data_IF_505662994515
#
_entry.id   IF_505662994515
#
_cell.length_a   1.000
_cell.length_b   1.000
_cell.length_c   1.000
_cell.angle_alpha   90.00
_cell.angle_beta   90.00
_cell.angle_gamma   90.00
#
_symmetry.space_group_name_H-M   'P 1'
#
loop_
_entity.id
_entity.type
_entity.pdbx_description
1 polymer ?
#
# COMPACT_ATOMS: atom_id res chain seq x y z
N UNK A 1 -56.67 -62.93 0.71
CA UNK A 1 -55.52 -62.77 0.67
C UNK A 1 -55.01 -62.01 -0.47
N UNK A 2 -54.42 -60.90 -0.35
CA UNK A 2 -53.96 -60.45 -1.68
C UNK A 2 -54.81 -59.43 -2.79
N UNK A 3 -54.77 -57.96 -2.30
CA UNK A 3 -53.61 -57.10 -3.05
C UNK A 3 -53.20 -56.54 -4.56
N UNK A 4 -54.38 -55.41 -4.57
CA UNK A 4 -54.24 -55.28 -6.51
C UNK A 4 -53.56 -54.07 -5.97
N UNK A 5 -52.15 -54.28 -7.24
CA UNK A 5 -51.36 -52.83 -7.55
C UNK A 5 -51.45 -52.36 -8.03
N UNK A 6 -51.25 -50.90 -7.46
CA UNK A 6 -51.67 -49.14 -8.03
C UNK A 6 -50.49 -48.70 -8.23
N UNK A 7 -50.27 -48.45 -9.35
CA UNK A 7 -48.87 -47.39 -9.81
C UNK A 7 -48.61 -45.87 -9.54
N UNK A 8 -49.18 -45.46 -8.41
CA UNK A 8 -48.78 -44.03 -8.41
C UNK A 8 -47.44 -43.22 -9.02
N UNK A 9 -47.66 -42.58 -9.68
CA UNK A 9 -46.37 -41.81 -10.00
C UNK A 9 -46.17 -40.46 -9.41
N UNK A 10 -45.28 -40.16 -9.28
CA UNK A 10 -45.28 -39.08 -8.08
C UNK A 10 -44.30 -38.10 -9.12
N UNK A 11 -45.39 -36.64 -9.22
CA UNK A 11 -44.91 -35.85 -10.00
C UNK A 11 -44.13 -35.18 -9.05
N UNK A 12 -42.57 -35.00 -8.65
CA UNK A 12 -41.55 -34.14 -7.72
C UNK A 12 -41.39 -32.63 -8.69
N UNK A 13 -41.90 -31.87 -7.77
CA UNK A 13 -42.52 -30.72 -8.19
C UNK A 13 -40.66 -29.76 -7.40
N UNK A 14 -39.92 -29.66 -8.51
CA UNK A 14 -38.62 -29.17 -8.01
C UNK A 14 -38.94 -27.50 -7.58
N UNK A 15 -38.70 -27.52 -6.54
CA UNK A 15 -38.51 -26.15 -5.88
C UNK A 15 -37.31 -25.44 -5.77
N UNK A 16 -36.84 -24.78 -7.26
CA UNK A 16 -35.33 -24.22 -6.97
C UNK A 16 -35.68 -23.09 -5.90
N UNK A 17 -35.13 -23.68 -4.79
CA UNK A 17 -34.89 -22.28 -3.87
C UNK A 17 -33.33 -21.44 -4.48
N UNK A 18 -33.55 -20.26 -5.06
CA UNK A 18 -32.75 -19.37 -5.10
C UNK A 18 -32.09 -18.96 -3.81
N UNK A 19 -31.17 -19.40 -3.10
CA UNK A 19 -30.95 -19.14 -1.88
C UNK A 19 -29.84 -17.94 -2.83
N UNK A 20 -30.38 -16.79 -2.38
CA UNK A 20 -29.82 -15.04 -2.61
C UNK A 20 -29.17 -14.65 -0.91
N UNK A 21 -27.78 -15.25 -1.35
CA UNK A 21 -27.06 -14.73 0.00
C UNK A 21 -26.82 -13.08 0.80
N UNK A 22 -27.70 -12.54 1.20
CA UNK A 22 -27.90 -11.38 1.57
C UNK A 22 -26.84 -11.48 2.68
N UNK A 23 -25.47 -11.39 2.15
CA UNK A 23 -24.63 -10.70 3.59
C UNK A 23 -24.61 -9.24 3.51
N UNK A 24 -24.89 -9.21 3.95
CA UNK A 24 -25.09 -7.73 4.60
C UNK A 24 -24.35 -7.82 6.04
N UNK A 25 -23.59 -6.31 5.69
CA UNK A 25 -22.22 -6.67 6.68
C UNK A 25 -22.83 -6.34 8.11
N UNK A 26 -23.83 -7.05 8.75
CA UNK A 26 -23.52 -7.35 10.20
C UNK A 26 -23.51 -9.06 10.51
N UNK A 27 -22.42 -8.54 11.58
CA UNK A 27 -22.55 -9.07 12.70
C UNK A 27 -21.04 -9.08 13.14
N UNK A 28 -21.89 -8.98 14.79
CA UNK A 28 -20.66 -9.38 16.37
C UNK A 28 -19.53 -8.45 16.68
N UNK A 29 -19.85 -7.62 17.59
CA UNK A 29 -18.94 -7.15 18.20
C UNK A 29 -18.00 -8.52 19.36
N UNK A 30 -17.39 -8.75 18.32
CA UNK A 30 -16.04 -9.71 19.12
C UNK A 30 -14.88 -9.94 18.45
N UNK A 31 -14.30 -8.15 18.54
CA UNK A 31 -13.02 -7.79 18.81
C UNK A 31 -12.23 -9.43 19.53
N UNK A 32 -11.59 -9.97 18.86
CA UNK A 32 -10.48 -11.20 19.05
C UNK A 32 -10.12 -10.35 20.50
N UNK A 33 -10.14 -10.85 22.18
CA UNK A 33 -9.30 -10.93 23.10
C UNK A 33 -8.36 -11.29 22.98
N UNK A 34 -6.84 -11.30 22.93
CA UNK A 34 -5.89 -12.00 22.49
C UNK A 34 -5.86 -13.00 23.84
N UNK A 35 -5.88 -14.39 23.88
CA UNK A 35 -5.86 -15.34 24.78
C UNK A 35 -5.41 -16.31 24.49
N UNK A 36 -4.41 -17.01 25.05
CA UNK A 36 -3.78 -18.34 24.27
C UNK A 36 -2.96 -18.43 22.89
N UNK A 37 -1.60 -18.01 22.97
CA UNK A 37 -0.89 -18.66 22.03
C UNK A 37 -0.88 -20.08 22.08
N UNK A 38 -0.79 -20.13 20.27
CA UNK A 38 -0.73 -21.68 19.77
C UNK A 38 0.64 -21.66 19.31
N UNK A 39 1.19 -23.08 19.50
CA UNK A 39 2.54 -23.07 19.30
C UNK A 39 3.32 -22.14 17.74
N UNK A 40 4.14 -21.64 18.35
CA UNK A 40 5.07 -20.92 16.93
C UNK A 40 5.51 -22.11 15.95
N UNK A 41 4.71 -22.23 14.85
CA UNK A 41 4.78 -22.71 13.76
C UNK A 41 5.76 -21.20 13.18
N UNK A 42 7.20 -21.42 12.94
CA UNK A 42 8.09 -20.73 11.94
C UNK A 42 7.65 -20.66 11.21
N UNK A 43 6.70 -19.56 10.21
CA UNK A 43 7.00 -18.82 9.07
C UNK A 43 8.33 -18.62 8.37
N UNK A 44 8.90 -19.18 7.55
CA UNK A 44 10.35 -18.52 7.08
C UNK A 44 10.13 -17.68 6.59
N UNK A 45 10.29 -16.28 6.79
CA UNK A 45 10.53 -14.77 6.42
C UNK A 45 12.22 -14.52 6.17
N UNK A 46 12.56 -14.33 4.99
CA UNK A 46 14.00 -13.64 4.87
C UNK A 46 13.87 -12.29 4.92
N UNK A 47 14.80 -11.05 5.56
CA UNK A 47 14.39 -9.80 5.42
C UNK A 47 13.66 -8.99 4.30
N UNK A 48 12.74 -8.10 4.51
CA UNK A 48 12.05 -7.48 3.62
C UNK A 48 12.41 -6.99 2.35
N UNK A 49 12.17 -7.69 1.61
CA UNK A 49 12.98 -7.55 0.14
C UNK A 49 11.22 -6.22 -0.27
N UNK A 50 11.82 -5.05 -1.33
CA UNK A 50 11.37 -4.49 -1.96
C UNK A 50 10.08 -5.06 -2.82
N UNK A 51 8.72 -5.47 -2.12
CA UNK A 51 7.67 -6.08 -2.63
C UNK A 51 7.46 -6.18 -4.19
N UNK A 52 7.54 -7.49 -4.68
CA UNK A 52 7.83 -7.68 -6.05
C UNK A 52 6.80 -7.56 -7.03
N UNK A 53 5.51 -6.85 -6.71
CA UNK A 53 4.53 -5.90 -7.07
C UNK A 53 4.73 -4.38 -7.44
N UNK A 54 6.42 -3.75 -7.07
CA UNK A 54 6.24 -2.61 -7.23
C UNK A 54 7.34 -2.49 -8.77
N UNK A 55 7.30 -1.38 -9.24
CA UNK A 55 7.93 -1.55 -10.45
C UNK A 55 9.03 -0.26 -10.27
N UNK A 56 10.26 -1.11 -10.60
CA UNK A 56 11.87 -0.97 -10.27
C UNK A 56 11.52 0.23 -11.48
N UNK A 57 12.41 1.47 -11.52
CA UNK A 57 12.23 2.11 -12.07
C UNK A 57 13.68 2.76 -12.63
N UNK A 58 14.53 2.90 -13.80
CA UNK A 58 15.39 3.72 -14.17
C UNK A 58 16.01 4.99 -13.60
N UNK A 59 16.93 5.36 -13.36
CA UNK A 59 17.28 6.40 -12.75
C UNK A 59 17.51 7.38 -14.23
N UNK A 60 16.49 8.54 -13.63
CA UNK A 60 16.39 9.48 -14.64
C UNK A 60 15.69 11.00 -14.24
N UNK A 61 14.72 11.81 -15.01
CA UNK A 61 14.22 12.81 -14.28
C UNK A 61 12.76 12.80 -13.69
N UNK A 62 12.29 13.02 -12.93
CA UNK A 62 11.40 12.42 -12.08
C UNK A 62 11.02 12.37 -10.89
N UNK A 63 9.81 12.68 -10.02
CA UNK A 63 9.49 12.43 -8.95
C UNK A 63 9.66 11.19 -8.38
N UNK A 64 10.46 10.32 -7.50
CA UNK A 64 10.75 8.89 -7.47
C UNK A 64 10.69 8.60 -5.85
N UNK A 65 10.07 7.28 -5.25
CA UNK A 65 9.97 6.72 -3.39
C UNK A 65 11.38 5.96 -3.89
N UNK A 66 12.43 6.71 -2.83
CA UNK A 66 14.04 5.62 -2.92
C UNK A 66 13.93 4.86 -1.80
N UNK A 67 13.88 3.50 -1.91
CA UNK A 67 13.68 2.96 -1.23
C UNK A 67 14.84 1.35 -0.91
N UNK A 68 15.05 1.42 0.68
CA UNK A 68 16.34 0.53 0.57
C UNK A 68 15.97 -0.97 0.58
N UNK A 69 16.93 -1.73 -0.09
CA UNK A 69 16.75 -3.06 -0.26
C UNK A 69 16.61 -4.04 0.76
N UNK A 70 16.96 -3.58 2.11
CA UNK A 70 17.17 -4.01 2.94
C UNK A 70 16.35 -4.04 3.83
N UNK A 71 15.78 -3.17 4.10
CA UNK A 71 14.92 -2.79 5.24
C UNK A 71 13.28 -2.76 4.31
N UNK A 72 13.29 -2.78 2.72
CA UNK A 72 11.82 -2.07 1.74
C UNK A 72 11.33 -0.59 2.60
N UNK A 73 12.27 0.08 3.21
CA UNK A 73 11.74 1.45 3.78
C UNK A 73 12.64 2.34 3.24
N UNK A 74 11.20 3.32 2.91
CA UNK A 74 11.71 4.59 1.90
C UNK A 74 12.86 5.70 2.89
N UNK A 75 13.78 6.35 1.73
CA UNK A 75 14.40 7.42 2.61
C UNK A 75 13.26 8.82 3.05
N UNK A 76 13.36 9.13 3.49
CA UNK A 76 12.67 10.04 4.40
C UNK A 76 13.35 11.01 5.21
N UNK A 77 13.14 12.65 4.71
CA UNK A 77 13.05 13.49 6.41
C UNK A 77 12.71 13.79 7.14
N UNK A 78 13.31 13.60 8.42
CA UNK A 78 12.74 13.58 9.92
C UNK A 78 11.65 14.26 10.21
N UNK A 79 11.26 14.11 10.86
CA UNK A 79 9.88 14.68 11.42
C UNK A 79 9.00 15.87 10.16
N UNK A 80 9.02 15.49 8.82
CA UNK A 80 8.33 16.34 7.67
C UNK A 80 9.28 17.37 7.96
N UNK A 81 10.33 17.64 8.24
CA UNK A 81 11.09 19.06 8.78
C UNK A 81 11.32 19.59 7.58
N UNK A 82 11.05 20.70 7.35
CA UNK A 82 11.60 21.86 6.06
C UNK A 82 12.70 22.93 5.86
N UNK A 83 13.38 22.53 7.21
CA UNK A 83 14.34 23.45 7.41
C UNK A 83 15.98 22.75 7.38
N UNK A 84 16.97 23.58 7.08
CA UNK A 84 18.25 22.92 6.51
C UNK A 84 18.70 22.63 7.59
N UNK A 85 19.50 20.91 7.34
CA UNK A 85 20.11 20.23 8.36
C UNK A 85 19.08 19.52 8.79
N UNK A 86 18.28 19.08 8.37
CA UNK A 86 17.17 18.07 8.77
C UNK A 86 17.33 16.97 8.48
N UNK A 87 17.67 15.83 9.08
CA UNK A 87 18.14 14.53 9.27
C UNK A 87 17.58 13.50 8.12
N UNK A 88 18.02 12.67 7.56
CA UNK A 88 17.55 11.65 6.87
C UNK A 88 17.82 10.73 7.33
N UNK A 89 16.86 9.57 7.60
CA UNK A 89 16.47 8.60 7.75
C UNK A 89 15.78 7.13 6.64
N UNK A 90 15.88 6.46 7.42
CA UNK A 90 14.69 5.55 6.75
C UNK A 90 13.47 5.16 7.74
N UNK A 91 12.09 5.70 6.73
CA UNK A 91 11.21 5.21 7.54
C UNK A 91 9.89 4.59 7.32
N UNK A 92 9.27 3.80 7.71
CA UNK A 92 8.03 2.96 6.87
C UNK A 92 7.10 3.89 5.99
N UNK A 93 6.77 3.11 4.68
CA UNK A 93 6.08 4.04 4.38
C UNK A 93 4.52 4.83 4.45
N UNK A 94 4.57 5.89 4.06
CA UNK A 94 3.35 6.56 4.90
C UNK A 94 2.71 7.45 3.76
N UNK A 95 2.71 7.20 2.72
CA UNK A 95 2.65 8.52 0.82
C UNK A 95 2.85 9.84 1.68
N UNK A 96 3.50 9.99 2.15
CA UNK A 96 3.99 11.22 2.70
C UNK A 96 4.77 12.17 1.72
N UNK A 97 5.31 13.21 1.67
CA UNK A 97 5.66 14.17 0.60
C UNK A 97 7.03 14.74 1.07
N UNK A 98 7.63 13.87 2.44
CA UNK A 98 9.29 14.05 2.75
C UNK A 98 9.65 12.58 2.58
N UNK A 99 8.92 11.90 1.77
CA UNK A 99 9.71 10.58 1.59
C UNK A 99 9.14 10.38 -0.15
N UNK A 100 9.21 11.68 -1.23
CA UNK A 100 9.38 11.42 -2.05
C UNK A 100 10.24 12.81 -2.80
N UNK A 101 11.06 12.37 -3.46
CA UNK A 101 12.21 12.78 -4.01
C UNK A 101 12.39 13.07 -5.47
N UNK A 102 12.58 14.49 -5.82
CA UNK A 102 12.73 15.03 -7.68
C UNK A 102 14.12 14.90 -7.87
N UNK A 103 14.50 13.83 -8.84
CA UNK A 103 15.77 13.70 -9.57
C UNK A 103 16.10 14.33 -10.48
N UNK A 104 17.03 15.12 -10.52
CA UNK A 104 17.54 16.12 -12.04
C UNK A 104 18.62 15.83 -12.16
N UNK A 105 18.37 15.10 -13.73
CA UNK A 105 19.88 14.61 -14.17
C UNK A 105 21.12 16.26 -14.55
N UNK A 106 22.12 16.31 -13.97
CA UNK A 106 23.13 17.24 -14.48
C UNK A 106 23.95 16.74 -15.32
N UNK A 107 25.26 17.60 -15.55
CA UNK A 107 26.27 17.21 -16.32
C UNK A 107 27.22 16.45 -15.91
N UNK A 108 27.73 14.96 -17.22
CA UNK A 108 28.57 13.98 -16.65
C UNK A 108 27.60 13.07 -15.78
N UNK A 109 26.69 12.84 -15.77
CA UNK A 109 25.88 11.54 -15.43
C UNK A 109 25.16 11.56 -14.12
N UNK A 110 25.64 12.57 -13.25
CA UNK A 110 24.98 12.81 -11.87
C UNK A 110 23.76 13.65 -11.94
N UNK A 111 23.08 13.54 -10.62
CA UNK A 111 21.61 14.21 -10.06
C UNK A 111 21.97 14.74 -9.17
N UNK A 112 20.84 15.60 -9.17
CA UNK A 112 20.02 16.29 -7.54
C UNK A 112 19.09 15.57 -7.25
N UNK A 113 19.10 15.36 -5.69
CA UNK A 113 18.04 14.65 -5.45
C UNK A 113 17.21 15.67 -4.65
N UNK A 114 16.24 15.60 -4.72
CA UNK A 114 15.68 17.25 -4.02
C UNK A 114 14.21 16.32 -3.44
N UNK A 115 14.08 16.74 -1.60
CA UNK A 115 12.64 16.25 -1.36
C UNK A 115 11.60 17.59 -1.75
N UNK A 116 10.11 16.52 -2.21
CA UNK A 116 8.99 17.15 -2.44
C UNK A 116 8.59 18.27 -1.52
N UNK A 117 8.73 17.93 -0.45
CA UNK A 117 8.25 18.63 0.50
C UNK A 117 9.07 19.94 1.03
N UNK A 118 10.43 19.47 0.92
CA UNK A 118 11.06 20.53 1.41
C UNK A 118 11.56 21.70 0.72
N UNK A 119 11.49 21.17 -0.91
CA UNK A 119 12.66 21.75 -2.21
C UNK A 119 14.14 21.97 -1.28
N UNK A 120 14.31 21.10 -0.76
CA UNK A 120 15.76 21.57 -0.20
C UNK A 120 16.69 19.79 -1.07
N UNK A 121 17.78 19.80 -1.30
CA UNK A 121 18.66 18.86 -1.71
C UNK A 121 19.40 17.61 -0.65
N UNK A 122 18.84 16.70 -1.01
CA UNK A 122 20.00 15.33 -0.14
C UNK A 122 21.37 15.63 -0.30
N UNK A 123 21.83 15.51 0.76
CA UNK A 123 23.47 15.79 0.60
C UNK A 123 24.39 15.54 1.65
N UNK A 124 25.68 15.22 1.96
CA UNK A 124 26.23 15.18 2.96
C UNK A 124 26.15 16.31 3.70
N UNK A 125 26.32 15.48 4.98
CA UNK A 125 26.41 17.14 6.01
C UNK A 125 27.70 17.80 5.93
N UNK A 126 27.75 19.16 5.83
CA UNK A 126 29.10 20.00 5.66
C UNK A 126 30.18 19.33 5.07
N UNK A 127 29.78 18.74 3.88
CA UNK A 127 30.51 18.25 2.85
C UNK A 127 31.69 17.18 3.61
N UNK A 128 31.58 16.69 4.37
CA UNK A 128 32.58 15.65 4.81
C UNK A 128 32.55 14.57 3.85
N UNK A 129 33.55 13.58 3.97
CA UNK A 129 34.62 12.39 3.36
C UNK A 129 34.97 11.62 3.20
N UNK A 130 34.51 11.22 5.40
CA UNK A 130 34.41 10.33 6.05
C UNK A 130 33.01 9.35 5.99
N UNK A 131 33.69 7.74 6.51
CA UNK A 131 32.78 7.31 6.99
C UNK A 131 32.02 7.53 7.74
N UNK A 132 30.72 7.32 7.90
CA UNK A 132 29.43 7.62 8.58
C UNK A 132 28.83 8.67 8.77
N UNK A 133 29.70 9.84 7.83
CA UNK A 133 29.09 11.23 7.80
C UNK A 133 27.51 11.24 7.68
N UNK A 134 26.98 11.79 8.46
CA UNK A 134 25.34 12.00 8.05
C UNK A 134 24.69 12.35 6.76
N UNK A 135 23.88 11.68 6.37
CA UNK A 135 23.21 12.59 5.15
C UNK A 135 21.68 13.98 5.77
N UNK A 136 22.31 14.69 5.23
CA UNK A 136 20.78 15.71 5.58
C UNK A 136 19.95 16.61 4.55
N UNK A 137 19.37 17.60 4.89
CA UNK A 137 19.02 18.11 3.46
C UNK A 137 19.43 19.88 4.20
N UNK A 138 19.51 19.94 2.59
CA UNK A 138 19.62 21.36 2.99
C UNK A 138 19.87 22.58 1.33
N UNK A 139 19.89 23.60 1.81
CA UNK A 139 19.32 24.61 0.36
C UNK A 139 20.35 24.12 -1.03
N UNK A 140 19.54 23.83 -2.18
CA UNK A 140 20.48 23.52 -3.45
C UNK A 140 21.82 24.53 -3.84
N UNK A 141 22.48 24.43 -3.42
CA UNK A 141 23.92 25.15 -3.94
C UNK A 141 24.53 24.65 -5.04
N UNK A 142 24.60 23.65 -5.60
CA UNK A 142 25.09 23.20 -6.91
C UNK A 142 26.84 22.64 -6.67
N UNK A 143 26.83 22.16 -5.02
CA UNK A 143 28.22 21.95 -4.60
C UNK A 143 28.31 20.22 -4.91
N UNK A 144 29.09 19.75 -4.91
CA UNK A 144 29.63 18.37 -5.13
C UNK A 144 28.97 17.38 -4.47
N UNK A 145 28.88 17.85 -2.82
CA UNK A 145 28.42 16.90 -1.54
C UNK A 145 26.98 16.88 -1.59
N UNK A 146 26.08 17.47 -2.61
CA UNK A 146 24.71 17.56 -2.92
C UNK A 146 24.83 16.87 -4.44
N UNK A 147 25.83 16.46 -4.76
CA UNK A 147 25.40 15.54 -6.33
C UNK A 147 25.85 14.29 -6.43
N UNK A 148 24.97 13.33 -7.01
CA UNK A 148 25.13 11.87 -7.15
C UNK A 148 24.59 10.86 -7.93
N UNK A 149 25.80 10.55 -8.14
CA UNK A 149 25.55 9.20 -9.51
C UNK A 149 25.00 7.96 -8.86
N UNK A 150 24.07 7.66 -9.91
CA UNK A 150 23.19 6.29 -9.81
C UNK A 150 24.30 5.35 -10.18
N UNK A 151 24.42 4.17 -10.38
CA UNK A 151 25.21 3.16 -10.68
C UNK A 151 24.30 1.58 -10.66
N UNK A 152 24.25 1.51 -11.28
CA UNK A 152 23.05 0.02 -11.84
C UNK A 152 23.55 -1.39 -11.42
N UNK A 153 23.33 -1.94 -10.31
CA UNK A 153 23.43 -3.39 -9.99
C UNK A 153 22.85 -4.21 -10.79
N UNK A 154 21.88 -4.23 -11.09
CA UNK A 154 21.29 -5.28 -12.32
C UNK A 154 19.82 -5.00 -11.37
N UNK A 155 18.74 -5.79 -11.70
CA UNK A 155 17.10 -6.16 -11.33
C UNK A 155 16.92 -4.74 -10.61
N UNK A 156 17.08 -3.75 -11.07
CA UNK A 156 16.42 -2.49 -10.85
C UNK A 156 16.65 -1.63 -9.48
N UNK A 157 18.09 -2.09 -8.89
CA UNK A 157 18.66 -1.68 -7.83
C UNK A 157 19.81 -0.86 -8.39
N UNK A 158 20.14 0.07 -7.52
CA UNK A 158 21.18 1.02 -7.40
C UNK A 158 22.10 1.25 -6.34
N UNK A 159 23.57 1.66 -6.31
CA UNK A 159 24.66 2.39 -5.71
C UNK A 159 24.07 3.65 -6.33
N UNK A 160 24.01 5.04 -4.58
CA UNK A 160 23.71 6.23 -4.72
C UNK A 160 24.78 6.56 -4.41
N UNK A 161 25.59 7.33 -5.04
CA UNK A 161 27.77 7.78 -4.82
C UNK A 161 26.91 8.92 -4.74
N UNK A 162 27.91 9.70 -3.43
CA UNK A 162 28.12 10.78 -3.63
C UNK A 162 29.32 11.38 -4.67
N UNK A 163 29.14 12.40 -5.23
CA UNK A 163 30.02 13.37 -6.33
C UNK A 163 30.96 13.07 -5.26
N UNK A 164 31.08 14.22 -4.41
CA UNK A 164 32.46 14.86 -3.66
C UNK A 164 33.70 14.14 -2.84
N UNK A 165 32.67 12.64 -2.04
CA UNK A 165 33.45 11.72 -1.32
C UNK A 165 33.80 10.78 -2.26
N UNK A 166 33.08 9.69 -3.54
CA UNK A 166 33.10 8.55 -3.64
C UNK A 166 32.18 7.82 -3.19
N UNK A 167 31.67 7.77 -2.46
CA UNK A 167 31.29 6.83 -0.97
C UNK A 167 29.53 6.93 -1.39
N UNK A 168 29.13 5.75 -0.68
CA UNK A 168 27.84 5.05 -0.62
C UNK A 168 27.09 5.54 0.09
N UNK A 169 25.58 6.03 -0.61
CA UNK A 169 24.69 5.91 0.31
C UNK A 169 24.25 4.95 1.26
N UNK A 170 23.79 4.89 2.10
CA UNK A 170 23.70 3.55 2.99
C UNK A 170 22.88 3.87 4.51
N UNK A 171 21.92 2.92 4.87
CA UNK A 171 21.57 2.82 6.13
C UNK A 171 22.59 2.83 7.38
N UNK A 172 22.51 3.50 8.12
CA UNK A 172 23.73 3.20 9.00
C UNK A 172 23.45 1.65 9.76
N UNK A 173 24.53 0.79 10.30
CA UNK A 173 24.51 -0.26 10.79
C UNK A 173 23.75 -1.13 10.43
N UNK A 174 23.63 -1.38 8.85
CA UNK A 174 22.42 -1.91 8.39
C UNK A 174 21.45 -2.36 8.68
N UNK A 175 20.70 -1.24 9.68
CA UNK A 175 19.71 -1.53 10.32
C UNK A 175 18.49 -1.92 9.60
N UNK A 176 17.21 -2.13 9.78
CA UNK A 176 16.15 -1.92 9.44
C UNK A 176 14.66 -1.58 10.14
N UNK A 177 15.01 -0.79 11.14
CA UNK A 177 14.54 -0.22 11.83
C UNK A 177 14.12 1.32 11.51
N UNK A 178 12.62 1.86 11.76
CA UNK A 178 12.52 3.13 11.36
C UNK A 178 13.38 4.46 12.75
N UNK A 179 13.72 5.80 11.99
CA UNK A 179 13.69 6.62 12.73
C UNK A 179 15.63 6.53 12.19
N UNK A 180 16.09 5.24 11.75
CA UNK A 180 17.68 5.03 11.31
C UNK A 180 18.29 6.11 10.19
N UNK A 181 19.64 6.41 10.56
CA UNK A 181 20.22 7.18 9.65
C UNK A 181 20.46 7.06 8.72
N UNK A 182 20.57 7.75 7.77
CA UNK A 182 20.90 7.65 6.19
C UNK A 182 22.45 8.31 6.50
N UNK A 183 23.63 7.55 6.32
CA UNK A 183 24.50 8.45 6.28
C UNK A 183 25.84 7.81 4.71
N UNK A 184 27.00 8.29 4.44
CA UNK A 184 27.22 7.62 3.60
C UNK A 184 28.71 6.59 4.04
N UNK A 185 29.29 5.66 3.41
CA UNK A 185 30.28 4.74 3.56
C UNK A 185 30.74 3.87 2.85
N UNK A 186 32.17 3.34 2.65
CA UNK A 186 32.57 3.08 1.62
C UNK A 186 31.68 1.93 1.15
N UNK A 187 31.86 1.96 -0.21
CA UNK A 187 30.86 0.49 -0.45
C UNK A 187 31.56 -0.90 -0.12
N UNK A 188 30.34 -1.98 0.36
CA UNK A 188 30.80 -2.75 1.08
C UNK A 188 29.89 -4.10 0.24
N UNK A 189 28.96 -3.70 -0.71
CA UNK A 189 28.43 -4.68 -1.47
C UNK A 189 27.15 -5.20 -0.55
N UNK A 190 26.66 -4.42 0.52
CA UNK A 190 26.00 -5.13 1.55
C UNK A 190 24.49 -4.83 1.00
N UNK A 191 23.32 -5.07 1.73
CA UNK A 191 21.59 -4.62 1.10
C UNK A 191 21.50 -2.85 1.78
N UNK A 192 22.49 -2.91 2.55
CA UNK A 192 21.87 -1.53 3.16
C UNK A 192 22.53 0.02 1.94
N UNK A 193 22.98 -0.61 1.19
CA UNK A 193 23.99 0.10 0.06
C UNK A 193 22.92 0.23 -1.10
N UNK A 194 22.33 -0.50 -1.44
CA UNK A 194 21.15 -0.95 -2.16
C UNK A 194 20.16 -0.08 -2.66
N UNK A 195 19.73 0.45 -3.52
CA UNK A 195 18.48 1.38 -3.47
C UNK A 195 17.46 1.13 -4.64
N UNK A 196 16.40 1.42 -4.84
CA UNK A 196 15.41 0.46 -5.66
C UNK A 196 14.43 2.11 -5.74
N UNK A 197 14.36 2.62 -6.93
CA UNK A 197 13.48 4.04 -7.35
C UNK A 197 12.00 3.46 -7.61
N UNK A 198 11.19 3.80 -7.08
CA UNK A 198 9.71 3.15 -7.20
C UNK A 198 8.97 4.70 -7.79
N UNK A 199 7.59 4.26 -8.17
CA UNK A 199 7.13 5.89 -8.91
C UNK A 199 6.44 6.44 -8.20
N UNK A 200 6.68 7.69 -7.75
CA UNK A 200 5.95 8.50 -6.71
C UNK A 200 4.75 9.22 -7.40
N UNK A 201 4.23 9.17 -8.79
CA UNK A 201 3.06 9.70 -9.27
C UNK A 201 2.89 8.18 -10.32
N UNK A 202 1.79 7.55 -9.54
CA UNK A 202 1.07 6.35 -10.35
C UNK A 202 -0.01 7.31 -11.36
N UNK A 203 0.02 6.23 -12.90
CA UNK A 203 -1.04 6.58 -14.03
C UNK A 203 -2.43 6.49 -13.01
N UNK A 204 -3.34 7.11 -13.14
CA UNK A 204 -4.74 7.10 -12.96
C UNK A 204 -5.35 5.22 -13.77
N UNK A 205 -6.24 4.49 -13.11
CA UNK A 205 -6.10 3.50 -14.03
C UNK A 205 -8.11 3.04 -13.41
N UNK A 206 -8.05 3.72 -12.45
CA UNK A 206 -9.47 3.03 -11.98
C UNK A 206 -11.10 4.82 -12.13
N UNK A 207 -11.36 4.38 -12.94
CA UNK A 207 -13.00 4.81 -12.70
C UNK A 207 -13.72 5.09 -11.97
N UNK A 208 -14.88 5.99 -11.34
CA UNK A 208 -16.30 5.10 -11.58
C UNK A 208 -17.37 6.25 -12.14
N UNK A 209 -18.64 5.87 -11.78
CA UNK A 209 -19.79 6.41 -12.29
C UNK A 209 -21.18 6.28 -11.21
N UNK A 210 -21.77 7.45 -11.22
CA UNK A 210 -22.77 7.29 -10.11
C UNK A 210 -23.81 7.01 -11.09
N UNK A 211 -24.65 6.06 -10.77
CA UNK A 211 -26.29 6.41 -11.20
C UNK A 211 -27.32 7.29 -10.41
N UNK A 212 -27.97 8.15 -11.05
CA UNK A 212 -28.59 9.10 -10.06
C UNK A 212 -29.79 9.66 -10.12
N UNK A 213 -30.26 8.86 -11.31
CA UNK A 213 -32.15 9.03 -11.23
C UNK A 213 -32.54 8.09 -9.70
N UNK A 214 -33.44 9.31 -9.09
CA UNK A 214 -33.84 8.79 -7.67
C UNK A 214 -33.00 8.87 -6.23
N UNK A 215 -32.18 9.35 -6.21
CA UNK A 215 -31.14 9.81 -5.41
C UNK A 215 -31.18 11.24 -5.24
N UNK A 216 -31.02 11.24 -3.66
CA UNK A 216 -30.88 12.80 -2.80
C UNK A 216 -30.04 13.70 -3.02
N UNK A 217 -30.20 14.95 -3.30
CA UNK A 217 -28.78 15.49 -4.08
C UNK A 217 -27.97 15.76 -3.11
N UNK A 218 -27.95 15.58 -1.89
CA UNK A 218 -26.97 15.49 -0.64
C UNK A 218 -26.61 14.18 -0.39
N UNK A 219 -27.60 13.18 -1.10
CA UNK A 219 -26.52 12.06 -0.90
C UNK A 219 -25.70 11.86 -2.42
N UNK A 220 -26.01 12.46 -3.30
CA UNK A 220 -25.08 12.42 -4.61
C UNK A 220 -24.04 13.03 -4.36
N UNK A 221 -24.09 14.31 -3.55
CA UNK A 221 -22.78 15.44 -3.31
C UNK A 221 -21.90 14.28 -2.30
N UNK A 222 -22.79 13.67 -1.37
CA UNK A 222 -21.60 12.69 -0.36
C UNK A 222 -20.58 11.71 -0.91
N UNK A 223 -21.79 10.72 -1.81
CA UNK A 223 -21.05 9.66 -2.43
C UNK A 223 -19.88 10.23 -3.60
N UNK A 224 -20.50 11.18 -4.02
CA UNK A 224 -19.17 12.07 -5.28
C UNK A 224 -17.95 11.88 -4.34
N UNK A 225 -18.21 13.11 -3.59
CA UNK A 225 -16.74 13.37 -2.67
C UNK A 225 -16.42 12.52 -1.87
N UNK A 226 -17.05 11.48 -1.53
CA UNK A 226 -16.46 10.15 -1.44
C UNK A 226 -15.52 8.84 -2.24
N UNK A 227 -16.09 8.89 -3.27
CA UNK A 227 -15.84 8.24 -4.82
C UNK A 227 -14.22 8.82 -5.31
N UNK A 228 -14.44 10.14 -5.07
CA UNK A 228 -13.58 11.17 -5.58
C UNK A 228 -11.99 10.62 -4.60
N UNK A 229 -12.44 11.17 -3.44
CA UNK A 229 -11.07 10.91 -2.75
C UNK A 229 -10.63 9.58 -2.68
N UNK A 230 -11.76 8.54 -2.77
CA UNK A 230 -10.87 6.89 -2.60
C UNK A 230 -10.18 6.80 -3.73
N UNK A 231 -11.10 7.19 -5.51
CA UNK A 231 -10.62 6.62 -6.92
C UNK A 231 -9.16 7.66 -6.82
N UNK A 232 -9.04 8.71 -6.25
CA UNK A 232 -8.06 9.33 -6.14
C UNK A 232 -6.27 9.04 -5.56
N UNK A 233 -6.72 8.01 -4.29
CA UNK A 233 -6.35 7.21 -2.97
C UNK A 233 -5.68 6.29 -4.22
N UNK A 234 -6.37 5.63 -4.54
CA UNK A 234 -6.52 4.02 -5.06
C UNK A 234 -5.21 4.28 -6.18
N UNK A 235 -5.62 5.66 -7.35
CA UNK A 235 -4.69 6.07 -8.51
C UNK A 235 -3.57 6.87 -8.68
N UNK A 236 -3.62 7.27 -6.67
CA UNK A 236 -2.16 8.03 -6.34
C UNK A 236 -0.85 7.01 -5.72
N UNK A 237 -1.15 5.71 -5.49
CA UNK A 237 -0.44 4.89 -4.59
C UNK A 237 -0.23 3.45 -5.09
N UNK A 238 -0.79 3.38 -6.45
CA UNK A 238 -0.51 1.69 -7.00
C UNK A 238 -0.61 1.97 -8.46
N UNK A 239 -0.28 1.13 -9.39
CA UNK A 239 -1.27 1.11 -11.09
C UNK A 239 -2.33 -0.31 -10.21
N UNK A 240 -3.19 -0.09 -11.24
CA UNK A 240 -4.37 -0.88 -11.15
C UNK A 240 -4.74 -1.09 -12.53
N UNK A 241 -5.41 -2.49 -13.44
CA UNK A 241 -5.96 -3.33 -14.13
C UNK A 241 -7.05 -1.25 -14.43
N UNK A 242 -7.10 -1.26 -15.69
CA UNK A 242 -8.31 0.07 -16.13
C UNK A 242 -9.79 -0.72 -16.32
N UNK A 243 -10.21 -0.05 -14.94
CA UNK A 243 -11.64 0.04 -15.06
C UNK A 243 -12.77 0.92 -14.58
N UNK A 244 -14.10 1.10 -14.71
CA UNK A 244 -15.18 1.48 -14.27
C UNK A 244 -15.77 0.77 -13.41
N UNK A 245 -16.19 1.57 -11.87
CA UNK A 245 -16.62 1.00 -11.35
C UNK A 245 -18.28 2.10 -11.33
N UNK A 246 -19.40 1.06 -11.03
CA UNK A 246 -20.10 1.57 -11.27
C UNK A 246 -21.01 1.64 -9.52
N UNK A 247 -21.30 2.95 -9.39
CA UNK A 247 -22.25 3.35 -7.83
C UNK A 247 -23.54 3.57 -7.68
N UNK A 248 -24.03 2.63 -6.95
CA UNK A 248 -25.77 3.30 -6.71
C UNK A 248 -25.92 3.60 -5.27
N UNK A 249 -27.11 3.85 -4.98
CA UNK A 249 -27.54 3.92 -3.62
C UNK A 249 -29.30 3.42 -3.52
N UNK A 250 -28.78 2.66 -2.61
CA UNK A 250 -29.57 1.59 -2.10
C UNK A 250 -29.76 1.60 -0.88
N UNK A 251 -30.78 2.24 -0.40
CA UNK A 251 -31.51 1.77 1.24
C UNK A 251 -32.19 0.74 1.66
N UNK A 252 -32.12 -0.46 0.68
CA UNK A 252 -31.82 -1.45 1.47
C UNK A 252 -30.79 -1.98 1.97
N UNK A 253 -29.52 -1.44 1.68
CA UNK A 253 -28.11 -2.01 2.17
C UNK A 253 -27.94 -1.20 3.45
N UNK A 254 -28.04 -1.47 4.63
CA UNK A 254 -26.98 -0.79 5.56
C UNK A 254 -26.04 -0.40 5.75
N UNK A 255 -25.40 -0.53 5.22
CA UNK A 255 -23.67 0.00 5.17
C UNK A 255 -23.49 0.63 4.00
N UNK A 256 -22.71 -0.26 3.58
CA UNK A 256 -22.27 -0.21 1.93
C UNK A 256 -22.00 -1.71 1.33
N UNK A 257 -21.29 -2.02 0.22
CA UNK A 257 -21.44 -3.37 -0.44
C UNK A 257 -20.38 -3.46 -1.35
N UNK A 258 -19.12 -3.73 -1.68
CA UNK A 258 -18.81 -3.31 -3.39
C UNK A 258 -18.39 -5.21 -4.03
N UNK A 259 -18.78 -5.36 -5.07
CA UNK A 259 -18.55 -6.82 -5.45
C UNK A 259 -17.50 -6.64 -6.71
N UNK A 260 -17.34 -8.12 -6.95
CA UNK A 260 -15.93 -8.33 -7.61
C UNK A 260 -16.36 -7.78 -8.95
N UNK A 261 -17.54 -7.80 -9.79
CA UNK A 261 -17.98 -7.48 -10.66
C UNK A 261 -17.98 -5.97 -11.36
N UNK A 262 -17.99 -5.17 -9.99
CA UNK A 262 -17.46 -3.37 -9.66
C UNK A 262 -18.27 -2.83 -9.36
N UNK A 263 -19.44 -3.09 -9.21
CA UNK A 263 -20.57 -2.72 -8.29
C UNK A 263 -20.32 -2.09 -6.82
N UNK A 264 -20.24 -0.92 -6.45
CA UNK A 264 -20.53 -0.30 -4.87
C UNK A 264 -22.29 0.16 -4.73
N UNK A 265 -22.40 0.07 -3.74
CA UNK A 265 -23.57 0.46 -3.15
C UNK A 265 -23.53 0.77 -1.85
N UNK A 266 -24.36 2.16 -2.00
CA UNK A 266 -24.10 2.85 -0.33
C UNK A 266 -25.35 2.77 0.20
N UNK A 267 -25.35 2.57 1.22
CA UNK A 267 -26.89 2.21 2.09
C UNK A 267 -27.61 3.90 2.76
N UNK A 268 -28.31 3.90 3.18
CA UNK A 268 -29.04 5.40 3.56
C UNK A 268 -28.25 5.83 4.88
N UNK A 269 -27.67 5.51 5.76
CA UNK A 269 -26.74 5.83 6.53
C UNK A 269 -25.32 6.71 5.94
N UNK A 270 -25.61 7.91 6.07
CA UNK A 270 -24.71 9.19 5.82
C UNK A 270 -23.28 8.89 6.43
N UNK A 271 -23.38 8.29 7.60
CA UNK A 271 -21.90 7.99 8.15
C UNK A 271 -20.99 6.45 7.81
N UNK A 272 -21.40 6.41 6.31
CA UNK A 272 -20.93 5.39 5.62
C UNK A 272 -20.96 5.72 4.11
N UNK A 273 -21.27 6.97 4.02
CA UNK A 273 -21.08 7.50 2.79
C UNK A 273 -19.46 8.23 2.62
N UNK A 274 -18.81 8.24 3.33
CA UNK A 274 -17.74 8.69 3.31
C UNK A 274 -15.67 8.07 2.83
N UNK A 275 -14.89 9.09 2.60
CA UNK A 275 -13.59 8.22 2.00
C UNK A 275 -13.21 6.89 2.37
N UNK A 276 -13.37 7.16 3.50
CA UNK A 276 -12.86 5.27 4.47
C UNK A 276 -13.86 3.93 3.92
N UNK A 277 -14.73 4.48 3.74
CA UNK A 277 -15.86 3.55 3.24
C UNK A 277 -15.67 3.18 1.82
N UNK A 278 -15.51 4.38 0.60
CA UNK A 278 -15.47 3.88 -0.65
C UNK A 278 -14.27 3.73 -0.85
N UNK A 279 -13.06 3.34 -0.07
CA UNK A 279 -12.21 2.99 0.07
C UNK A 279 -11.88 1.06 0.53
N UNK A 280 -12.22 0.79 1.05
CA UNK A 280 -12.63 -0.45 1.64
C UNK A 280 -13.80 -1.08 1.03
N UNK A 281 -14.60 -0.42 0.12
CA UNK A 281 -15.60 -1.12 -0.95
C UNK A 281 -14.83 -1.94 -1.86
N UNK A 282 -13.79 -0.67 -2.41
CA UNK A 282 -13.12 -0.72 -3.70
C UNK A 282 -11.92 -2.44 -3.28
N UNK A 283 -11.70 -2.01 -2.06
CA UNK A 283 -10.92 -3.32 -1.77
C UNK A 283 -11.61 -4.73 -2.31
N UNK A 284 -12.70 -4.93 -1.57
CA UNK A 284 -14.25 -5.73 -2.17
C UNK A 284 -14.07 -5.98 -3.99
N UNK A 285 -14.37 -4.60 -4.38
CA UNK A 285 -14.10 -5.23 -5.98
C UNK A 285 -12.91 -5.86 -6.62
N UNK A 286 -11.59 -5.83 -5.87
CA UNK A 286 -10.30 -6.31 -6.37
C UNK A 286 -10.26 -7.55 -5.46
N UNK A 287 -11.75 -7.96 -4.71
CA UNK A 287 -11.58 -9.62 -4.17
C UNK A 287 -11.32 -9.78 -3.18
N UNK A 288 -11.06 -8.68 -2.38
CA UNK A 288 -10.93 -9.06 -0.77
C UNK A 288 -11.96 -9.49 0.02
N UNK A 289 -12.01 -10.71 0.41
CA UNK A 289 -12.83 -11.17 1.42
C UNK A 289 -14.25 -11.74 0.39
N UNK A 290 -14.17 -11.98 -0.96
CA UNK A 290 -15.09 -12.39 -2.08
C UNK A 290 -14.56 -13.02 -3.13
N UNK A 291 -12.92 -13.18 -3.20
CA UNK A 291 -12.87 -13.78 -4.21
C UNK A 291 -11.74 -15.63 -3.89
N UNK A 292 -11.61 -16.04 -5.25
CA UNK A 292 -11.24 -17.37 -5.08
C UNK A 292 -9.70 -17.20 -4.64
N UNK A 293 -9.31 -16.58 -4.91
CA UNK A 293 -7.52 -15.88 -4.64
C UNK A 293 -7.55 -15.19 -3.74
N UNK A 294 -8.41 -14.92 -2.86
CA UNK A 294 -8.34 -14.31 -1.25
C UNK A 294 -8.61 -16.04 -0.39
N UNK A 295 -9.54 -16.45 -1.00
CA UNK A 295 -9.52 -17.80 -0.04
C UNK A 295 -8.59 -18.56 -0.30
N UNK A 296 -7.72 -18.61 -1.49
CA UNK A 296 -6.18 -19.77 -1.85
C UNK A 296 -5.55 -19.63 -0.89
N UNK A 297 -5.44 -18.19 -0.37
CA UNK A 297 -3.88 -17.05 0.28
C UNK A 297 -4.51 -17.06 1.84
N UNK A 298 -5.34 -17.87 2.55
CA UNK A 298 -5.83 -18.05 3.83
C UNK A 298 -5.51 -19.27 4.43
N UNK A 299 -4.80 -18.86 5.31
CA UNK A 299 -4.53 -19.70 6.39
C UNK A 299 -4.45 -19.92 7.79
N UNK A 300 -5.15 -20.34 8.55
CA UNK A 300 -4.85 -20.36 10.12
C UNK A 300 -5.87 -19.18 10.20
N UNK A 301 -6.47 -18.23 9.67
CA UNK A 301 -7.18 -16.68 9.92
C UNK A 301 -6.36 -15.87 9.34
N UNK A 302 -5.02 -15.80 8.83
CA UNK A 302 -4.40 -15.27 8.44
C UNK A 302 -4.08 -14.87 6.93
N UNK A 303 -3.94 -13.52 6.20
CA UNK A 303 -3.50 -13.95 4.94
C UNK A 303 -2.00 -14.20 4.46
N UNK A 304 -1.76 -14.86 4.10
CA UNK A 304 -0.68 -15.56 3.48
C UNK A 304 -0.02 -15.17 2.31
N UNK A 305 -0.48 -14.66 1.45
CA UNK A 305 0.21 -13.99 0.17
C UNK A 305 1.48 -13.16 0.41
N UNK A 306 2.58 -13.92 -0.15
CA UNK A 306 3.71 -13.83 -0.23
C UNK A 306 3.97 -11.99 -0.43
N UNK A 307 3.45 -11.37 -1.54
CA UNK A 307 3.44 -9.97 -1.71
C UNK A 307 2.10 -9.05 -0.35
N UNK A 308 1.86 -9.25 -0.15
CA UNK A 308 0.82 -9.06 0.71
C UNK A 308 1.68 -8.74 2.34
N UNK A 309 2.66 -10.03 2.74
CA UNK A 309 2.98 -10.08 3.74
C UNK A 309 4.38 -9.10 3.97
N UNK A 310 4.80 -9.04 2.57
CA UNK A 310 6.17 -8.59 1.95
C UNK A 310 5.84 -6.98 2.22
N UNK A 311 4.83 -6.66 1.72
CA UNK A 311 4.05 -5.00 2.05
C UNK A 311 4.13 -4.45 3.36
N UNK A 312 3.27 -5.53 4.12
CA UNK A 312 2.60 -4.59 5.38
C UNK A 312 4.05 -5.06 6.02
N UNK A 313 5.27 -5.99 5.83
CA UNK A 313 6.52 -5.89 6.76
C UNK A 313 7.29 -4.48 7.05
N UNK A 314 7.04 -3.80 5.38
CA UNK A 314 7.47 -2.73 4.97
C UNK A 314 6.92 -1.48 5.93
N UNK A 315 5.73 -1.57 6.51
CA UNK A 315 5.33 -0.58 7.38
C UNK A 315 5.24 -0.73 8.73
N UNK A 316 5.41 -2.32 9.03
CA UNK A 316 5.05 -2.49 10.34
C UNK A 316 6.20 -3.72 11.04
N UNK A 317 7.20 -3.44 10.23
CA UNK A 317 8.50 -4.10 10.42
C UNK A 317 8.57 -5.70 10.15
N UNK A 318 9.80 -6.65 10.86
CA UNK A 318 9.66 -7.59 10.71
C UNK A 318 8.47 -8.35 11.11
N UNK A 319 7.89 -9.95 10.52
CA UNK A 319 7.15 -10.67 11.13
C UNK A 319 6.02 -9.74 11.68
N UNK A 320 4.83 -8.94 10.56
CA UNK A 320 3.87 -8.26 10.77
C UNK A 320 2.80 -9.28 10.15
N UNK A 321 1.88 -9.79 10.91
CA UNK A 321 0.69 -10.53 10.05
C UNK A 321 -0.60 -9.74 9.89
N UNK A 322 -1.07 -9.91 8.45
CA UNK A 322 -2.57 -9.85 8.33
C UNK A 322 -3.60 -10.88 8.44
N UNK A 323 -4.31 -10.21 9.83
CA UNK A 323 -5.68 -11.21 10.18
C UNK A 323 -6.33 -11.07 9.40
N UNK A 324 -7.28 -12.12 9.62
CA UNK A 324 -8.83 -12.38 8.39
C UNK A 324 -10.04 -12.57 9.41
N UNK A 325 -10.94 -11.87 8.74
CA UNK A 325 -12.26 -12.66 9.35
C UNK A 325 -13.35 -11.70 8.96
N UNK A 326 -14.46 -12.54 8.79
CA UNK A 326 -15.78 -12.04 8.30
C UNK A 326 -15.57 -10.82 6.79
N UNK A 327 -14.74 -11.75 5.70
CA UNK A 327 -14.79 -11.12 4.57
C UNK A 327 -13.51 -9.52 4.65
N UNK A 328 -12.80 -9.62 5.87
CA UNK A 328 -12.13 -8.60 6.46
C UNK A 328 -10.82 -8.62 6.62
N UNK A 329 -9.77 -7.95 6.73
CA UNK A 329 -8.60 -7.90 6.91
C UNK A 329 -7.90 -7.14 7.87
N UNK A 330 -7.04 -7.17 8.75
CA UNK A 330 -6.21 -6.01 9.45
C UNK A 330 -4.48 -6.66 9.61
N UNK A 331 -4.06 -5.40 9.79
CA UNK A 331 -4.24 -4.28 9.83
C UNK A 331 -4.59 -3.45 8.37
N UNK A 332 -5.15 -2.11 9.01
CA UNK A 332 -5.21 -1.44 7.39
C UNK A 332 -6.31 -1.47 6.22
N UNK A 333 -7.35 -2.40 6.75
CA UNK A 333 -9.12 -3.16 6.13
C UNK A 333 -9.97 -1.62 5.71
N UNK A 334 -9.57 -0.68 6.93
CA UNK A 334 -10.35 0.37 6.62
C UNK A 334 -12.09 -0.35 7.60
N UNK A 335 -11.61 -1.15 7.94
CA UNK A 335 -13.34 -2.10 8.16
C UNK A 335 -14.17 -0.69 9.61
N UNK A 336 -13.30 0.17 10.28
CA UNK A 336 -13.87 1.09 10.87
C UNK A 336 -13.74 2.39 10.68
N UNK A 337 -13.84 3.64 11.42
CA UNK A 337 -13.60 4.95 10.53
C UNK A 337 -12.39 5.49 11.83
N UNK A 338 -12.22 4.58 13.09
CA UNK A 338 -11.23 4.82 14.04
C UNK A 338 -9.73 3.95 13.36
N UNK A 339 -10.27 3.66 12.40
CA UNK A 339 -8.85 3.10 11.22
C UNK A 339 -8.40 4.52 10.21
N UNK A 340 -9.32 5.31 10.42
CA UNK A 340 -8.87 5.94 9.30
C UNK A 340 -7.79 7.37 9.57
N UNK A 341 -6.87 7.28 8.39
CA UNK A 341 -5.84 8.33 7.98
C UNK A 341 -5.36 8.25 7.00
N UNK A 342 -4.60 9.66 6.61
CA UNK A 342 -3.86 9.61 4.90
C UNK A 342 -3.30 8.43 4.92
N UNK A 343 -2.14 8.37 6.14
CA UNK A 343 -1.55 6.64 6.46
C UNK A 343 -2.11 5.87 5.95
N UNK A 344 -3.04 5.08 6.71
CA UNK A 344 -3.77 4.49 6.68
C UNK A 344 -4.23 3.87 5.24
N UNK A 345 -4.78 4.99 4.81
CA UNK A 345 -5.13 4.86 3.45
C UNK A 345 -4.31 5.03 2.34
N UNK A 346 -2.98 5.42 2.42
CA UNK A 346 -1.76 4.61 1.79
C UNK A 346 -1.89 3.47 1.79
N UNK A 347 -1.31 2.93 3.14
CA UNK A 347 -1.15 1.25 3.54
C UNK A 347 -2.03 0.57 2.85
N UNK A 348 -3.34 1.00 2.85
CA UNK A 348 -4.91 -0.12 2.55
C UNK A 348 -4.33 -0.18 1.42
N UNK A 349 -4.40 0.83 0.20
CA UNK A 349 -4.16 0.89 -1.53
C UNK A 349 -2.86 -0.03 -1.59
N UNK A 350 -1.93 0.12 -0.91
CA UNK A 350 -0.24 -0.50 -1.36
C UNK A 350 -0.89 -1.97 -0.82
N UNK A 351 -1.57 -2.27 0.05
CA UNK A 351 -2.01 -3.51 0.88
C UNK A 351 -3.39 -4.69 -0.24
N UNK A 352 -4.22 -3.68 -0.81
CA UNK A 352 -5.13 -4.37 -1.57
C UNK A 352 -4.19 -4.67 -3.03
N UNK A 353 -3.30 -3.55 -3.56
CA UNK A 353 -2.69 -3.98 -4.60
C UNK A 353 -1.53 -5.16 -4.55
N UNK A 354 -0.89 -5.70 -3.43
CA UNK A 354 -0.01 -6.38 -3.15
C UNK A 354 -0.80 -7.45 -2.80
N UNK A 355 -2.03 -7.81 -2.52
CA UNK A 355 -3.09 -8.77 -2.17
C UNK A 355 -3.67 -9.51 -3.68
N UNK A 356 -3.61 -8.43 -4.75
CA UNK A 356 -4.29 -8.59 -6.12
C UNK A 356 -2.81 -9.92 -6.88
N UNK A 357 -1.94 -8.77 -6.54
CA UNK A 357 -0.52 -9.85 -7.10
C UNK A 357 -0.32 -11.34 -6.42
N UNK A 358 -1.10 -11.33 -5.30
CA UNK A 358 -0.83 -12.66 -4.72
C UNK A 358 -2.33 -13.53 -5.45
N UNK A 359 -2.94 -12.89 -6.50
CA UNK A 359 -3.63 -13.92 -7.14
C UNK A 359 -5.26 -13.82 -6.69
N UNK A 360 -5.30 -12.35 -6.07
CA UNK A 360 -6.79 -12.32 -5.67
C UNK A 360 -7.70 -11.71 -7.13
#
# INVERSE_FOLDING_TARGET
>A
MKNKTGTTRIFALFCIVIITSNTSCKKEDTSPTATTTPASTTVPHSAAKVPGNETLLTAGNGTFIIVNRKSGKPLDVSGQSTANGAKVLQWSGNGGTNQRWTLTQLTGGYYSIVGVQSSKALEIASALTTNNANTDIWTYSSGTHQQWQFTSLGNGYYRIINRNSGKDLTVAGQSVNDGDSIQQYDYLGVESQQWALLQATFSGQLGWTLTTTGVPSDVQTRITAAMNGAVARYNANANWPARTLTVEYNTGVATADGSTSGNIRFGASSSYQTIRTAMHEIGHTYGVGISSGWTANISGGYFVGTNAVDMLATFDGPGAIIYTGGGHFWPYGLNYETEWSETNGYRHVKIVAAMVSDGM
#
